data_IF_989410827167
#
_entry.id   IF_989410827167
#
_cell.length_a   1.000
_cell.length_b   1.000
_cell.length_c   1.000
_cell.angle_alpha   90.00
_cell.angle_beta   90.00
_cell.angle_gamma   90.00
#
_symmetry.space_group_name_H-M   'P 1'
#
loop_
_entity.id
_entity.type
_entity.pdbx_description
1 polymer ?
#
# COMPACT_ATOMS: atom_id res chain seq x y z
N UNK A 1 -11.30 -8.83 -14.48
CA UNK A 1 -11.87 -7.32 -13.44
C UNK A 1 -10.65 -6.35 -13.69
N UNK A 2 -10.30 -6.15 -14.30
CA UNK A 2 -8.86 -5.52 -13.85
C UNK A 2 -8.39 -4.10 -14.40
N UNK A 3 -9.46 -3.62 -15.31
CA UNK A 3 -8.89 -2.26 -16.12
C UNK A 3 -9.82 -1.32 -15.00
N UNK A 4 -10.98 -1.22 -14.89
CA UNK A 4 -12.00 -0.39 -14.41
C UNK A 4 -11.37 -0.10 -12.63
N UNK A 5 -10.97 -1.36 -12.13
CA UNK A 5 -10.76 -0.65 -10.78
C UNK A 5 -9.22 -0.51 -10.76
N UNK A 6 -8.33 -0.66 -11.51
CA UNK A 6 -7.21 0.19 -11.64
C UNK A 6 -7.27 1.76 -11.77
N UNK A 7 -8.31 1.84 -12.71
CA UNK A 7 -7.97 3.27 -13.51
C UNK A 7 -8.66 4.42 -12.04
N UNK A 8 -9.88 3.53 -10.95
CA UNK A 8 -10.36 3.95 -10.08
C UNK A 8 -9.29 4.23 -9.06
N UNK A 9 -8.27 3.58 -8.65
CA UNK A 9 -7.80 3.67 -8.10
C UNK A 9 -6.29 4.82 -8.05
N UNK A 10 -6.33 5.07 -9.19
CA UNK A 10 -5.36 6.04 -10.01
C UNK A 10 -5.63 7.28 -9.78
N UNK A 11 -7.17 7.36 -10.13
CA UNK A 11 -8.08 8.48 -9.77
C UNK A 11 -7.88 8.95 -8.50
N UNK A 12 -8.32 7.71 -7.95
CA UNK A 12 -8.55 8.60 -6.28
C UNK A 12 -7.13 8.35 -5.33
N UNK A 13 -5.86 8.23 -5.77
CA UNK A 13 -4.14 8.63 -5.72
C UNK A 13 -3.85 9.66 -4.66
N UNK A 14 -4.81 10.77 -4.98
CA UNK A 14 -4.63 11.83 -4.34
C UNK A 14 -5.62 12.03 -2.98
N UNK A 15 -5.97 10.83 -2.54
CA UNK A 15 -7.02 10.81 -1.26
C UNK A 15 -6.10 10.43 0.12
N UNK A 16 -6.44 10.44 0.95
CA UNK A 16 -6.34 9.63 2.63
C UNK A 16 -5.87 8.36 2.42
N UNK A 17 -4.99 7.56 2.68
CA UNK A 17 -5.55 5.60 2.65
C UNK A 17 -4.80 5.49 4.51
N UNK A 18 -5.38 4.92 4.29
CA UNK A 18 -4.87 3.64 6.09
C UNK A 18 -3.88 3.13 5.47
N UNK A 19 -2.56 2.70 5.85
CA UNK A 19 -1.89 1.23 5.75
C UNK A 19 -1.61 0.94 7.11
N UNK A 20 -1.60 -0.89 6.54
CA UNK A 20 -1.60 -1.76 7.90
C UNK A 20 -0.54 -2.21 7.62
N UNK A 21 -0.09 -3.33 8.59
CA UNK A 21 1.05 -4.35 8.86
C UNK A 21 2.48 -3.70 8.52
N UNK A 22 2.83 -2.56 8.41
CA UNK A 22 4.39 -2.39 8.19
C UNK A 22 5.01 -2.06 9.48
N UNK A 23 6.19 -2.67 9.72
CA UNK A 23 7.07 -2.31 10.43
C UNK A 23 7.50 -1.10 10.88
N UNK A 24 7.15 -0.91 11.57
CA UNK A 24 7.93 0.28 12.30
C UNK A 24 9.29 0.32 12.51
N UNK A 25 9.82 -0.76 12.90
CA UNK A 25 11.59 -1.20 13.53
C UNK A 25 11.78 -1.72 12.96
N UNK A 26 13.35 -1.88 13.49
CA UNK A 26 14.67 -3.17 12.21
C UNK A 26 14.85 -3.98 13.13
N UNK A 27 14.02 -4.47 14.16
CA UNK A 27 14.04 -5.22 15.38
C UNK A 27 13.87 -6.55 15.25
N UNK A 28 14.42 -7.85 14.62
CA UNK A 28 14.04 -9.03 14.15
C UNK A 28 13.40 -10.07 14.99
N UNK A 29 12.28 -10.17 15.44
CA UNK A 29 11.12 -10.49 16.46
C UNK A 29 9.49 -10.62 15.73
N UNK A 30 8.63 -11.54 16.21
CA UNK A 30 6.65 -11.19 15.58
C UNK A 30 6.49 -9.99 15.75
N UNK A 31 6.79 -8.47 15.15
CA UNK A 31 6.58 -7.29 15.26
C UNK A 31 4.64 -7.35 14.49
N UNK A 32 4.13 -7.21 15.70
CA UNK A 32 2.98 -6.84 15.49
C UNK A 32 2.28 -5.97 16.72
N UNK A 33 2.06 -5.01 16.49
CA UNK A 33 1.30 -3.58 16.02
C UNK A 33 1.74 -2.46 15.63
N UNK A 34 1.58 -1.59 14.80
CA UNK A 34 1.20 -0.54 14.84
C UNK A 34 -0.03 0.01 13.84
N UNK A 35 -1.50 -0.01 13.88
CA UNK A 35 -2.40 0.36 13.11
C UNK A 35 -1.71 2.13 12.48
N UNK A 36 -2.51 3.02 11.50
CA UNK A 36 -1.98 2.66 10.39
C UNK A 36 -1.65 4.74 10.12
N UNK A 37 -0.72 4.17 9.31
CA UNK A 37 0.06 5.51 8.71
C UNK A 37 -0.67 5.74 7.58
N UNK A 38 -1.42 7.04 8.06
CA UNK A 38 -1.99 8.47 7.07
C UNK A 38 -1.23 8.83 5.80
N UNK A 39 -1.15 8.76 4.50
CA UNK A 39 -0.96 8.91 3.66
C UNK A 39 -1.46 8.70 2.06
N UNK A 40 -1.23 9.71 1.32
CA UNK A 40 -1.48 9.95 0.27
C UNK A 40 -1.76 8.33 -0.33
N UNK A 41 -2.87 7.71 -1.07
CA UNK A 41 -3.15 6.49 -1.38
C UNK A 41 -2.13 5.85 -2.49
N UNK A 42 -1.90 6.91 -3.82
CA UNK A 42 -0.69 6.77 -4.17
C UNK A 42 0.95 6.61 -3.13
N UNK A 43 1.12 7.01 -2.28
CA UNK A 43 1.95 6.88 -1.61
C UNK A 43 2.52 5.74 -0.87
N UNK A 44 0.79 5.53 -0.30
CA UNK A 44 0.47 4.37 0.52
C UNK A 44 0.86 2.98 -0.43
N UNK A 45 0.46 2.77 -1.73
CA UNK A 45 0.65 1.78 -2.84
C UNK A 45 2.25 1.65 -2.75
N UNK A 46 2.66 2.87 -2.87
CA UNK A 46 4.33 2.14 -3.19
C UNK A 46 4.71 2.30 -2.22
N UNK A 47 4.74 2.54 -1.16
CA UNK A 47 5.18 2.00 0.61
C UNK A 47 4.84 0.37 0.59
N UNK A 48 3.78 0.39 0.48
CA UNK A 48 3.89 -1.27 0.59
C UNK A 48 4.07 -1.99 -0.38
N UNK A 49 4.20 -1.42 -1.60
CA UNK A 49 5.18 -2.21 -2.49
C UNK A 49 6.46 -2.22 -2.85
N UNK A 50 7.05 -1.57 -1.71
CA UNK A 50 8.95 -1.32 -1.88
C UNK A 50 9.01 -2.22 -0.78
N UNK A 51 8.15 -2.84 0.56
CA UNK A 51 8.46 -3.86 1.56
C UNK A 51 9.30 -5.22 1.25
N UNK A 52 9.90 -5.28 1.96
CA UNK A 52 10.04 -7.04 1.36
C UNK A 52 8.91 -7.83 2.01
N UNK A 53 9.55 -8.67 0.53
CA UNK A 53 8.12 -9.89 0.13
C UNK A 53 7.83 -10.66 1.82
N UNK A 54 8.53 -11.24 2.30
CA UNK A 54 8.63 -12.13 3.18
C UNK A 54 8.10 -11.03 4.45
N UNK A 55 7.73 -9.63 4.70
CA UNK A 55 7.51 -8.67 6.01
C UNK A 55 6.15 -8.40 5.30
N UNK A 56 5.88 -8.32 3.80
CA UNK A 56 4.66 -7.79 3.47
C UNK A 56 3.99 -8.86 3.36
N UNK A 57 3.81 -10.12 3.03
CA UNK A 57 3.32 -11.01 3.64
C UNK A 57 3.07 -11.76 5.01
N UNK A 58 4.25 -11.65 5.95
CA UNK A 58 4.19 -12.30 7.20
C UNK A 58 3.10 -11.07 8.24
N UNK A 59 3.46 -9.41 7.80
CA UNK A 59 2.60 -8.73 8.58
C UNK A 59 1.36 -8.46 7.61
N UNK A 60 0.63 -9.40 6.65
CA UNK A 60 -0.67 -9.09 6.13
C UNK A 60 -0.70 -7.75 5.74
N UNK A 61 0.49 -6.99 5.02
CA UNK A 61 0.73 -5.13 4.85
C UNK A 61 -0.86 -4.71 3.59
N UNK A 62 -1.38 -3.74 4.36
CA UNK A 62 -2.46 -3.48 2.89
C UNK A 62 -2.99 -2.02 3.55
N UNK A 63 -3.25 -1.57 2.03
CA UNK A 63 -3.66 0.03 1.87
C UNK A 63 -5.35 -0.03 1.95
N UNK A 64 -6.33 0.72 3.04
CA UNK A 64 -7.04 0.64 2.69
C UNK A 64 -7.84 2.69 2.59
N UNK A 65 -8.62 2.60 1.89
CA UNK A 65 -9.20 3.84 0.96
C UNK A 65 -10.33 4.29 0.65
N UNK A 66 -11.19 4.43 1.00
CA UNK A 66 -12.88 4.72 1.05
C UNK A 66 -13.80 3.36 0.71
N UNK A 67 -13.08 1.96 1.09
CA UNK A 67 -13.69 1.08 1.16
C UNK A 67 -12.66 -0.03 -0.07
N UNK A 68 -11.83 0.22 -0.96
CA UNK A 68 -10.68 -0.28 -1.26
C UNK A 68 -9.61 -0.75 -0.37
N UNK A 69 -9.84 -1.82 -0.52
CA UNK A 69 -8.56 -2.83 0.43
C UNK A 69 -7.78 -2.98 -1.02
N UNK A 70 -6.48 -3.29 -0.81
CA UNK A 70 -5.16 -3.48 -1.47
C UNK A 70 -4.58 -4.15 -0.58
N UNK A 71 -4.32 -5.45 -0.91
CA UNK A 71 -3.46 -5.78 -0.09
C UNK A 71 -1.92 -5.88 -0.86
N UNK A 72 -0.69 -6.45 -0.11
CA UNK A 72 0.61 -6.58 -0.77
C UNK A 72 0.41 -6.72 -2.55
N UNK A 73 -0.08 -8.06 -2.88
CA UNK A 73 0.17 -8.41 -4.44
C UNK A 73 -0.79 -7.09 -5.13
N UNK A 74 -1.34 -6.66 -4.95
CA UNK A 74 -2.12 -5.65 -5.44
C UNK A 74 -1.85 -4.53 -5.52
N UNK A 75 -0.45 -3.95 -4.45
CA UNK A 75 -0.23 -2.73 -4.31
C UNK A 75 1.23 -2.93 -5.34
N UNK A 76 1.84 -4.08 -5.27
CA UNK A 76 3.46 -4.57 -5.89
C UNK A 76 2.49 -4.26 -7.70
N UNK A 77 1.54 -4.96 -8.18
CA UNK A 77 1.08 -5.20 -8.93
C UNK A 77 0.73 -3.77 -10.09
N UNK A 78 0.12 -2.83 -8.77
CA UNK A 78 -0.42 -1.47 -9.55
C UNK A 78 1.26 -0.37 -9.06
N UNK A 79 2.40 -1.00 -8.49
CA UNK A 79 3.12 -0.19 -8.59
C UNK A 79 3.93 -0.88 -9.97
N UNK A 80 4.21 -1.66 -10.22
CA UNK A 80 4.94 -2.62 -11.70
C UNK A 80 4.32 -1.56 -12.70
N UNK A 81 2.83 -1.78 -12.65
CA UNK A 81 2.02 -1.09 -13.92
C UNK A 81 1.80 0.17 -14.35
N UNK A 82 1.73 1.13 -13.09
CA UNK A 82 1.28 2.68 -12.84
C UNK A 82 2.62 3.30 -12.09
N UNK A 83 3.68 3.03 -11.34
CA UNK A 83 4.71 3.69 -10.78
C UNK A 83 4.76 4.92 -10.35
N UNK A 84 5.27 5.72 -11.96
CA UNK A 84 5.79 7.49 -11.64
C UNK A 84 4.18 8.03 -11.54
N UNK A 85 3.18 7.31 -12.09
CA UNK A 85 1.54 8.07 -12.02
C UNK A 85 1.33 7.64 -10.63
N UNK A 86 1.43 6.90 -9.85
CA UNK A 86 1.07 6.79 -8.50
C UNK A 86 1.33 7.72 -7.46
N UNK A 87 2.98 8.31 -8.12
CA UNK A 87 3.69 8.77 -6.87
C UNK A 87 2.60 10.10 -6.62
N UNK A 88 2.67 10.56 -5.74
CA UNK A 88 1.74 11.66 -4.84
C UNK A 88 2.72 12.50 -3.77
N UNK A 89 3.45 13.39 -4.75
CA UNK A 89 4.27 14.04 -3.24
C UNK A 89 3.58 14.84 -2.82
N UNK A 90 4.08 14.92 -0.94
CA UNK A 90 3.16 15.61 -0.40
C UNK A 90 3.40 17.05 -0.32
#
# INVERSE_FOLDING_TARGET
>A
MTRDADITILRKRGMLATVRGVPAHSVGGAEVETTPCDMLLGNAILHVARLDVSVCTTAAASVFAEGIMLNCEDCRRLALKYGDKLEVRE
#
